data_IF_012594386760
#
_entry.id   IF_012594386760
#
_cell.length_a   1.000
_cell.length_b   1.000
_cell.length_c   1.000
_cell.angle_alpha   90.00
_cell.angle_beta   90.00
_cell.angle_gamma   90.00
#
_symmetry.space_group_name_H-M   'P 1'
#
loop_
_entity.id
_entity.type
_entity.pdbx_description
1 polymer ?
#
# COMPACT_ATOMS: atom_id res chain seq x y z
N UNK A 1 -12.51 -7.92 40.29
CA UNK A 1 -11.23 -8.99 39.41
C UNK A 1 -10.35 -9.66 39.73
N UNK A 2 -10.19 -10.91 40.33
CA UNK A 2 -9.24 -11.36 40.46
C UNK A 2 -7.61 -10.95 39.75
N UNK A 3 -6.60 -11.24 40.15
CA UNK A 3 -5.49 -10.94 39.51
C UNK A 3 -5.35 -12.22 38.31
N UNK A 4 -5.84 -13.06 38.15
CA UNK A 4 -5.68 -13.78 37.30
C UNK A 4 -6.56 -13.56 36.22
N UNK A 5 -7.59 -12.62 35.92
CA UNK A 5 -8.88 -12.57 35.62
C UNK A 5 -7.95 -11.29 34.67
N UNK A 6 -7.46 -10.58 35.03
CA UNK A 6 -6.43 -9.51 34.45
C UNK A 6 -5.40 -9.97 33.86
N UNK A 7 -4.87 -10.95 34.34
CA UNK A 7 -3.94 -11.45 33.36
C UNK A 7 -4.34 -12.30 32.32
N UNK A 8 -5.28 -12.67 31.80
CA UNK A 8 -5.95 -13.27 30.82
C UNK A 8 -6.42 -12.15 30.27
N UNK A 9 -7.21 -11.02 30.75
CA UNK A 9 -7.26 -9.77 29.15
C UNK A 9 -5.68 -8.77 28.75
N UNK A 10 -5.19 -9.28 29.62
CA UNK A 10 -3.70 -8.46 29.16
C UNK A 10 -2.95 -9.42 28.18
N UNK A 11 -3.17 -10.84 28.19
CA UNK A 11 -3.07 -11.90 27.32
C UNK A 11 -3.40 -11.60 25.90
N UNK A 12 -5.32 -11.44 25.93
CA UNK A 12 -5.67 -11.18 25.10
C UNK A 12 -5.38 -10.02 24.41
N UNK A 13 -5.11 -8.75 24.99
CA UNK A 13 -4.92 -7.46 24.40
C UNK A 13 -2.97 -7.22 23.74
N UNK A 14 -2.14 -8.22 24.02
CA UNK A 14 -1.19 -8.52 23.96
C UNK A 14 -0.97 -9.37 22.54
N UNK A 15 -1.78 -10.46 22.17
CA UNK A 15 -2.44 -11.15 21.10
C UNK A 15 -2.87 -10.37 20.09
N UNK A 16 -3.81 -9.12 20.66
CA UNK A 16 -4.19 -8.43 19.44
C UNK A 16 -3.16 -7.53 18.95
N UNK A 17 -2.44 -7.47 19.67
CA UNK A 17 -1.85 -6.17 19.36
C UNK A 17 -0.62 -6.57 18.62
N UNK A 18 0.05 -7.70 18.76
CA UNK A 18 0.92 -8.58 17.62
C UNK A 18 0.64 -8.86 16.61
N UNK A 19 -0.75 -8.87 16.43
CA UNK A 19 -1.38 -9.21 15.06
C UNK A 19 -1.91 -8.17 14.38
N UNK A 20 -1.96 -6.98 15.02
CA UNK A 20 -2.17 -5.54 14.73
C UNK A 20 -0.57 -5.06 13.69
N UNK A 21 0.07 -5.38 14.90
CA UNK A 21 1.62 -4.86 14.15
C UNK A 21 2.16 -5.83 13.13
N UNK A 22 1.80 -7.27 13.34
CA UNK A 22 1.76 -8.23 11.63
C UNK A 22 1.29 -7.30 10.55
N UNK A 23 0.17 -7.35 10.65
CA UNK A 23 -0.69 -6.55 9.77
C UNK A 23 0.11 -5.16 9.22
N UNK A 24 0.85 -4.66 10.36
CA UNK A 24 1.38 -2.89 9.76
C UNK A 24 2.57 -3.33 8.85
N UNK A 25 3.33 -4.58 9.80
CA UNK A 25 4.71 -4.82 8.64
C UNK A 25 4.74 -5.62 7.33
N UNK A 26 3.12 -6.15 7.17
CA UNK A 26 2.91 -6.49 5.84
C UNK A 26 2.55 -5.40 4.62
N UNK A 27 1.69 -4.71 5.62
CA UNK A 27 0.97 -3.33 4.68
C UNK A 27 2.37 -2.80 4.50
N UNK A 28 2.96 -2.06 5.24
CA UNK A 28 4.65 -1.49 5.02
C UNK A 28 5.43 -2.29 3.85
N UNK A 29 5.61 -3.64 3.67
CA UNK A 29 6.12 -3.98 2.56
C UNK A 29 5.35 -4.39 1.30
N UNK A 30 4.22 -4.63 1.77
CA UNK A 30 3.37 -3.97 -0.15
C UNK A 30 3.16 -2.92 -0.11
N UNK A 31 3.82 -1.84 0.45
CA UNK A 31 3.50 -0.20 0.08
C UNK A 31 5.15 -0.19 -0.68
N UNK A 32 5.99 -1.21 0.24
CA UNK A 32 7.17 -0.75 -0.56
C UNK A 32 7.34 -1.32 -2.07
N UNK A 33 6.70 -2.79 -2.19
CA UNK A 33 6.54 -2.83 -3.14
C UNK A 33 6.21 -2.72 -3.91
N UNK A 34 4.70 -2.24 -3.76
CA UNK A 34 3.97 -1.10 -5.06
C UNK A 34 4.76 -0.01 -5.42
N UNK A 35 5.14 0.67 -4.25
CA UNK A 35 6.21 2.03 -4.73
C UNK A 35 7.28 1.76 -5.94
N UNK A 36 7.83 0.59 -6.02
CA UNK A 36 8.90 0.20 -7.03
C UNK A 36 8.14 -0.59 -8.05
N UNK A 37 7.00 -0.56 -8.68
CA UNK A 37 6.79 -0.90 -10.12
C UNK A 37 6.65 -0.10 -10.91
N UNK A 38 7.28 0.07 -11.99
CA UNK A 38 6.83 0.84 -13.03
C UNK A 38 5.63 0.70 -13.84
N UNK A 39 4.92 1.87 -13.80
CA UNK A 39 4.13 2.03 -14.70
C UNK A 39 3.96 2.65 -16.18
N UNK A 40 5.48 2.72 -16.55
CA UNK A 40 6.01 3.41 -17.66
C UNK A 40 5.62 2.15 -18.76
N UNK A 41 4.23 2.51 -20.03
CA UNK A 41 4.14 1.59 -20.75
C UNK A 41 5.12 2.59 -22.38
N UNK A 42 6.61 1.13 -22.51
CA UNK A 42 7.17 1.59 -23.38
C UNK A 42 6.65 1.66 -24.95
N UNK A 43 6.64 2.69 -25.76
CA UNK A 43 6.49 2.17 -26.96
C UNK A 43 7.28 1.66 -28.21
N UNK A 44 7.23 0.72 -28.76
CA UNK A 44 8.22 -0.45 -29.48
C UNK A 44 8.40 0.52 -30.78
N UNK A 45 7.46 1.19 -31.23
CA UNK A 45 7.59 1.61 -32.83
C UNK A 45 8.05 3.23 -32.69
N UNK A 46 8.57 3.55 -31.57
CA UNK A 46 9.26 4.88 -30.79
C UNK A 46 8.39 5.90 -31.74
N UNK A 47 8.38 6.33 -32.64
CA UNK A 47 8.01 7.62 -33.28
C UNK A 47 7.52 7.23 -35.19
N UNK A 48 7.09 7.93 -35.49
CA UNK A 48 6.36 8.24 -37.28
C UNK A 48 7.57 7.91 -38.00
N UNK A 49 8.91 8.86 -37.73
CA UNK A 49 9.81 9.03 -38.66
C UNK A 49 10.21 7.35 -38.49
N UNK A 50 10.69 6.83 -37.07
CA UNK A 50 11.08 5.43 -37.33
C UNK A 50 10.23 4.45 -37.97
N UNK A 51 9.00 4.54 -37.70
CA UNK A 51 8.08 3.51 -38.36
C UNK A 51 7.98 3.63 -40.32
N UNK A 52 8.13 5.01 -40.55
CA UNK A 52 8.85 5.59 -42.14
C UNK A 52 9.99 5.00 -42.34
N UNK A 53 11.25 4.94 -41.57
CA UNK A 53 12.57 4.27 -41.72
C UNK A 53 12.30 3.06 -41.77
N UNK A 54 11.78 2.13 -41.04
CA UNK A 54 12.25 1.03 -40.80
C UNK A 54 11.36 -0.12 -41.90
N UNK A 55 9.65 0.45 -41.40
CA UNK A 55 8.58 0.01 -41.97
C UNK A 55 8.11 0.29 -43.26
N UNK A 56 8.65 1.40 -44.09
CA UNK A 56 8.34 1.88 -45.27
C UNK A 56 6.41 2.36 -45.50
N UNK A 57 6.50 2.40 -44.03
CA UNK A 57 4.76 3.10 -44.08
C UNK A 57 4.67 4.62 -43.93
N UNK A 58 4.41 5.39 -44.61
CA UNK A 58 4.18 6.90 -44.47
C UNK A 58 2.98 7.28 -45.65
N UNK A 59 2.48 8.57 -44.88
CA UNK A 59 1.10 9.22 -45.33
C UNK A 59 0.45 9.17 -44.05
N UNK A 60 -0.48 10.49 -44.51
CA UNK A 60 -1.17 10.74 -43.47
C UNK A 60 -1.82 9.73 -42.60
N UNK A 61 -2.15 8.98 -42.76
CA UNK A 61 -3.20 7.76 -42.25
C UNK A 61 -2.13 7.19 -41.51
N UNK A 62 -1.16 6.76 -41.37
CA UNK A 62 0.40 6.32 -40.87
C UNK A 62 0.65 6.75 -39.51
N UNK A 63 1.14 8.31 -39.97
CA UNK A 63 0.75 9.88 -38.90
C UNK A 63 -0.01 9.91 -38.15
N UNK A 64 -1.10 9.60 -38.41
CA UNK A 64 -2.15 9.70 -37.05
C UNK A 64 -2.89 8.45 -36.85
N UNK A 65 -2.47 7.13 -37.22
CA UNK A 65 -2.35 6.47 -36.35
C UNK A 65 -1.13 6.12 -35.01
N UNK A 66 0.01 6.69 -35.70
CA UNK A 66 1.33 6.53 -34.57
C UNK A 66 0.36 7.33 -33.41
N UNK A 67 0.16 9.00 -34.18
CA UNK A 67 0.41 9.72 -33.12
C UNK A 67 -0.73 9.46 -31.99
N UNK A 68 -2.25 8.80 -32.48
CA UNK A 68 -2.98 8.18 -31.28
C UNK A 68 -2.64 6.80 -31.21
N UNK A 69 -1.69 5.90 -31.09
CA UNK A 69 -1.16 5.34 -30.34
C UNK A 69 -0.33 5.78 -29.06
N UNK A 70 0.71 6.85 -29.27
CA UNK A 70 1.36 7.34 -28.42
C UNK A 70 0.88 8.07 -27.59
N UNK A 71 -0.50 8.55 -27.98
CA UNK A 71 -1.37 8.95 -27.17
C UNK A 71 -1.94 7.73 -25.88
N UNK A 72 -2.52 7.20 -26.80
CA UNK A 72 -3.41 5.70 -26.13
C UNK A 72 -2.33 5.62 -25.01
N UNK A 73 -0.98 5.39 -25.09
CA UNK A 73 0.07 4.61 -24.36
C UNK A 73 0.13 5.67 -23.23
N UNK A 74 0.44 6.98 -23.60
CA UNK A 74 0.76 7.72 -22.34
C UNK A 74 -0.54 7.92 -21.43
N UNK A 75 -1.45 7.88 -22.12
CA UNK A 75 -2.69 8.17 -21.49
C UNK A 75 -3.50 6.95 -20.57
N UNK A 76 -2.61 5.71 -20.87
CA UNK A 76 -2.70 4.80 -20.25
C UNK A 76 -1.65 4.52 -18.93
N UNK A 77 -0.28 5.21 -19.09
CA UNK A 77 0.71 4.87 -18.29
C UNK A 77 0.26 6.29 -17.13
N UNK A 78 -0.65 7.17 -17.61
CA UNK A 78 -1.08 8.45 -16.66
C UNK A 78 -2.11 7.73 -16.07
N UNK A 79 -2.83 7.08 -16.35
CA UNK A 79 -4.03 6.20 -15.79
C UNK A 79 -3.57 4.99 -14.52
N UNK A 80 -2.15 4.17 -15.25
CA UNK A 80 -1.51 3.48 -13.97
C UNK A 80 -1.17 4.09 -12.91
N UNK A 81 -0.36 5.11 -13.59
CA UNK A 81 0.17 6.00 -12.00
C UNK A 81 -0.79 6.50 -11.79
N UNK A 82 -2.02 7.03 -11.90
CA UNK A 82 -3.01 7.33 -11.00
C UNK A 82 -3.79 6.45 -10.40
N UNK A 83 -3.65 4.99 -10.78
CA UNK A 83 -4.44 4.29 -9.86
C UNK A 83 -3.26 3.30 -8.55
N UNK A 84 -2.03 3.68 -9.36
CA UNK A 84 -0.96 3.26 -8.10
C UNK A 84 -0.88 4.37 -6.68
N UNK A 85 -1.00 5.73 -7.37
CA UNK A 85 -1.14 6.84 -6.51
C UNK A 85 -1.75 6.64 -5.55
N UNK A 86 -3.67 6.42 -5.74
CA UNK A 86 -4.61 5.81 -5.23
C UNK A 86 -4.57 4.94 -4.22
N UNK A 87 -4.49 3.62 -4.64
CA UNK A 87 -4.02 2.67 -3.65
C UNK A 87 -2.81 2.90 -2.84
N UNK A 88 -1.90 3.80 -3.12
CA UNK A 88 -0.85 3.93 -2.18
C UNK A 88 -0.97 4.43 -1.03
N UNK A 89 -2.00 6.23 -1.02
CA UNK A 89 -2.77 6.10 -0.62
C UNK A 89 -3.69 5.65 0.63
N UNK A 90 -4.59 4.75 -0.02
CA UNK A 90 -5.53 4.11 0.74
C UNK A 90 -4.50 2.97 1.93
N UNK A 91 -3.78 2.55 1.11
CA UNK A 91 -2.41 2.02 2.18
C UNK A 91 -1.76 2.71 3.44
N UNK A 92 -1.71 3.76 3.13
CA UNK A 92 -0.57 4.57 3.44
C UNK A 92 -2.25 4.95 5.10
N UNK A 93 -3.35 5.17 4.37
CA UNK A 93 -4.08 5.70 5.47
C UNK A 93 -4.79 4.49 6.29
N UNK A 94 -4.83 3.21 5.67
CA UNK A 94 -4.53 2.04 6.65
C UNK A 94 -3.28 1.89 7.67
N UNK A 95 -2.85 1.92 6.83
CA UNK A 95 -1.54 1.67 8.52
C UNK A 95 -1.42 2.55 9.24
N UNK A 96 -1.84 3.93 8.96
CA UNK A 96 -1.98 5.08 9.84
C UNK A 96 -3.21 4.43 11.04
N UNK A 97 -4.47 4.20 10.37
CA UNK A 97 -5.24 3.91 11.15
C UNK A 97 -4.83 2.59 12.26
N UNK A 98 -4.43 1.33 11.90
CA UNK A 98 -3.84 0.44 12.73
C UNK A 98 -2.43 0.88 13.77
N UNK A 99 -1.99 1.68 13.24
CA UNK A 99 -0.85 2.43 14.09
C UNK A 99 -1.42 2.91 15.46
N UNK A 100 -2.71 3.81 14.83
CA UNK A 100 -3.70 4.41 16.30
C UNK A 100 -4.39 3.03 16.77
N UNK A 101 -4.96 2.42 16.41
CA UNK A 101 -5.06 1.05 17.24
C UNK A 101 -4.05 0.58 18.29
N UNK A 102 -2.93 0.27 17.44
CA UNK A 102 -1.85 -0.49 18.08
C UNK A 102 -1.38 0.33 19.51
N UNK A 103 -1.21 1.91 19.01
CA UNK A 103 -1.34 2.34 20.56
C UNK A 103 -2.52 2.59 21.43
N UNK A 104 -3.51 2.79 21.36
CA UNK A 104 -4.96 1.97 21.99
C UNK A 104 -4.43 0.51 22.92
N UNK A 105 -4.40 -0.30 21.99
CA UNK A 105 -3.88 -1.44 22.68
C UNK A 105 -2.69 -1.32 23.93
N UNK A 106 -1.58 -1.31 23.33
CA UNK A 106 -0.50 -0.49 24.15
C UNK A 106 -0.96 0.63 25.61
N UNK A 107 -1.74 1.47 24.98
CA UNK A 107 -2.24 2.16 26.47
C UNK A 107 -3.04 0.80 27.09
N UNK A 108 -4.16 0.15 26.98
CA UNK A 108 -4.83 -0.72 27.65
C UNK A 108 -3.90 -1.97 27.83
N UNK A 109 -2.88 -2.42 27.51
CA UNK A 109 -2.08 -3.28 27.98
C UNK A 109 -0.94 -2.41 29.52
N UNK A 110 -0.94 -1.52 28.85
CA UNK A 110 0.01 -0.77 30.20
C UNK A 110 -1.13 -0.55 31.52
N UNK A 111 -2.27 0.04 30.84
CA UNK A 111 -3.53 0.30 32.26
C UNK A 111 -3.60 -1.46 32.92
N UNK A 112 -3.91 -2.37 32.65
CA UNK A 112 -3.86 -3.71 32.89
C UNK A 112 -3.17 -3.88 33.84
N UNK A 113 -1.50 -3.60 33.28
CA UNK A 113 -0.28 -3.95 34.01
C UNK A 113 -0.07 -3.63 35.22
N UNK A 114 -0.57 -2.05 35.22
CA UNK A 114 -0.20 -1.29 36.50
C UNK A 114 -1.43 -1.96 37.45
N UNK A 115 -2.38 -2.45 37.01
CA UNK A 115 -4.19 -2.69 38.25
C UNK A 115 -3.35 -4.41 38.63
N UNK A 116 -2.69 -5.15 37.52
CA UNK A 116 -1.88 -6.73 38.65
C UNK A 116 -1.64 -6.21 39.25
N UNK A 117 -0.49 -5.05 39.33
CA UNK A 117 0.72 -4.76 40.14
C UNK A 117 0.33 -4.18 41.75
N UNK A 118 -1.13 -3.55 41.08
CA UNK A 118 -1.84 -3.11 42.58
C UNK A 118 -2.94 -3.93 43.46
N UNK A 119 -3.40 -5.06 42.56
CA UNK A 119 -4.41 -6.23 43.08
C UNK A 119 -3.72 -6.78 44.14
N UNK A 120 -4.25 -6.91 45.27
CA UNK A 120 -3.46 -7.84 46.32
C UNK A 120 -3.55 -9.28 45.89
N UNK A 121 -2.51 -10.34 46.38
CA UNK A 121 -3.36 -11.24 46.03
C UNK A 121 -4.06 -11.87 47.22
N UNK A 122 -5.37 -12.58 46.48
CA UNK A 122 -6.12 -13.05 47.62
C UNK A 122 -5.85 -14.51 48.09
#
# INVERSE_FOLDING_TARGET
>A
MGKAELQVQLNELSSKFTTVTANISELESVKSSLSGVSTEITYDLTDYDTIKTMYNLSGKPYEQETTNEEKLLKDASTKFEGHKTDILSKLSAKIDELKSEAAGLRFGMNALSYEIANTKED
#
